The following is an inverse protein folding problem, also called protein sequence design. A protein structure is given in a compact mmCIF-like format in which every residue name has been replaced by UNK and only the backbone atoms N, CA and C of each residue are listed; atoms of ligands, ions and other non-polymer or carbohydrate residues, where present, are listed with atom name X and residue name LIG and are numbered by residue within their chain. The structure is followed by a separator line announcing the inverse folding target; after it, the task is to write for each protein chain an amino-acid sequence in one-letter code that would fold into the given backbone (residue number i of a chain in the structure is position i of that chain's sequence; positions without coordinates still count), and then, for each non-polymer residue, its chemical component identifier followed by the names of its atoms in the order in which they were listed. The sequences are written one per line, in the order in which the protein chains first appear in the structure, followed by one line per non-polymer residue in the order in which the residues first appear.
data_IF_015416892848
#
_entry.id   IF_015416892848
#
_cell.length_a   1.000
_cell.length_b   1.000
_cell.length_c   1.000
_cell.angle_alpha   90.00
_cell.angle_beta   90.00
_cell.angle_gamma   90.00
#
_symmetry.space_group_name_H-M   'P 1'
#
loop_
_entity.id
_entity.type
_entity.pdbx_description
1 polymer ?
#
# COMPACT_ATOMS: atom_id res chain seq x y z
N UNK A 1 15.51 -35.12 -8.78
CA UNK A 1 13.71 -35.24 -8.38
C UNK A 1 13.38 -36.49 -9.07
N UNK A 2 12.46 -37.12 -8.25
CA UNK A 2 11.74 -38.49 -8.55
C UNK A 2 10.71 -37.84 -9.21
N UNK A 3 10.46 -38.49 -10.50
CA UNK A 3 9.37 -38.52 -12.12
C UNK A 3 8.11 -38.19 -11.17
N UNK A 4 7.95 -38.60 -10.27
CA UNK A 4 6.46 -39.02 -9.94
C UNK A 4 6.11 -37.03 -9.13
N UNK A 5 7.42 -36.83 -8.58
CA UNK A 5 6.89 -35.59 -7.78
C UNK A 5 7.18 -34.47 -8.81
N UNK A 6 8.04 -34.32 -9.76
CA UNK A 6 7.96 -33.56 -10.81
C UNK A 6 6.52 -33.73 -12.10
N UNK A 7 5.85 -34.69 -12.05
CA UNK A 7 4.62 -34.80 -12.41
C UNK A 7 3.37 -34.22 -11.47
N UNK A 8 4.20 -34.49 -10.52
CA UNK A 8 2.77 -33.76 -9.35
C UNK A 8 2.90 -32.59 -9.17
N UNK A 9 4.19 -31.64 -9.15
CA UNK A 9 4.63 -30.17 -9.39
C UNK A 9 3.38 -29.72 -10.77
N UNK A 10 4.00 -30.09 -11.80
CA UNK A 10 2.88 -29.73 -13.02
C UNK A 10 1.70 -29.64 -13.14
N UNK A 11 1.33 -30.91 -11.97
CA UNK A 11 -0.40 -31.05 -12.39
C UNK A 11 -0.37 -29.96 -11.08
N UNK A 12 -0.27 -29.14 -9.84
CA UNK A 12 -0.39 -28.45 -9.24
C UNK A 12 -0.30 -27.10 -9.88
N UNK A 13 0.72 -26.61 -10.76
CA UNK A 13 0.59 -25.73 -11.73
C UNK A 13 -0.56 -25.53 -12.15
N UNK A 14 -0.69 -26.58 -13.27
CA UNK A 14 -2.16 -27.00 -13.41
C UNK A 14 -3.35 -26.43 -13.03
N UNK A 15 -3.55 -26.90 -11.40
CA UNK A 15 -4.56 -26.83 -10.97
C UNK A 15 -4.87 -25.49 -10.05
N UNK A 16 -3.39 -24.63 -9.83
CA UNK A 16 -3.50 -23.41 -9.88
C UNK A 16 -3.91 -22.17 -11.53
N UNK A 17 -3.54 -22.54 -12.08
CA UNK A 17 -4.29 -21.71 -13.64
C UNK A 17 -5.17 -21.91 -13.39
N UNK A 18 -6.04 -23.46 -13.73
CA UNK A 18 -7.16 -23.10 -13.35
C UNK A 18 -8.19 -22.71 -12.76
N UNK A 19 -7.77 -22.71 -11.32
CA UNK A 19 -8.39 -22.14 -10.52
C UNK A 19 -8.21 -20.23 -10.63
N UNK A 20 -7.11 -20.00 -11.00
CA UNK A 20 -7.17 -18.39 -11.66
C UNK A 20 -8.24 -17.92 -12.59
N UNK A 21 -7.92 -18.64 -14.06
CA UNK A 21 -8.94 -18.34 -14.89
C UNK A 21 -10.29 -18.68 -14.34
N UNK A 22 -10.82 -19.83 -13.26
CA UNK A 22 -11.76 -19.77 -12.54
C UNK A 22 -12.08 -18.59 -11.94
N UNK A 23 -11.55 -17.62 -11.28
CA UNK A 23 -11.58 -17.12 -10.11
C UNK A 23 -12.07 -15.15 -11.25
N UNK A 24 -11.42 -15.25 -12.19
CA UNK A 24 -10.63 -14.40 -13.45
C UNK A 24 -12.82 -14.56 -14.07
N UNK A 25 -12.87 -15.64 -14.40
CA UNK A 25 -14.59 -15.86 -15.33
C UNK A 25 -15.54 -15.44 -14.19
N UNK A 26 -15.58 -16.18 -13.32
CA UNK A 26 -16.57 -15.55 -11.95
C UNK A 26 -16.39 -14.37 -11.64
N UNK A 27 -15.44 -13.31 -11.97
CA UNK A 27 -15.28 -11.87 -11.56
C UNK A 27 -15.99 -11.18 -12.38
N UNK A 28 -16.34 -11.51 -13.54
CA UNK A 28 -16.61 -10.74 -14.98
C UNK A 28 -17.94 -10.48 -14.66
N UNK A 29 -18.96 -11.24 -14.38
CA UNK A 29 -20.16 -11.32 -14.12
C UNK A 29 -20.68 -10.29 -13.36
N UNK A 30 -19.71 -10.16 -11.74
CA UNK A 30 -19.54 -9.22 -10.80
C UNK A 30 -19.13 -7.72 -11.29
N UNK A 31 -18.75 -7.70 -12.04
CA UNK A 31 -18.31 -6.18 -12.86
C UNK A 31 -19.18 -5.96 -13.85
N UNK A 32 -19.89 -6.74 -14.53
CA UNK A 32 -20.77 -6.55 -15.44
C UNK A 32 -22.20 -5.92 -14.71
N UNK A 33 -22.40 -6.85 -13.65
CA UNK A 33 -23.49 -6.48 -12.54
C UNK A 33 -23.26 -4.82 -12.29
N UNK A 34 -22.61 -4.65 -11.76
CA UNK A 34 -22.10 -3.40 -11.05
C UNK A 34 -22.04 -2.27 -11.92
N UNK A 35 -21.64 -2.41 -13.40
CA UNK A 35 -21.42 -1.67 -14.56
C UNK A 35 -23.26 -1.34 -14.69
N UNK A 36 -24.04 -2.17 -14.71
CA UNK A 36 -25.19 -2.32 -15.13
C UNK A 36 -26.10 -1.69 -13.79
N UNK A 37 -25.80 -1.57 -12.74
CA UNK A 37 -26.47 -0.81 -11.33
C UNK A 37 -26.23 0.51 -11.71
N UNK A 38 -24.54 0.84 -11.91
CA UNK A 38 -24.55 2.66 -12.23
C UNK A 38 -25.39 2.92 -13.13
N UNK A 39 -25.75 2.35 -14.57
CA UNK A 39 -26.38 2.77 -15.77
C UNK A 39 -28.22 2.52 -15.38
N UNK A 40 -28.26 2.10 -14.42
CA UNK A 40 -29.57 1.93 -13.96
C UNK A 40 -30.09 3.40 -12.97
N UNK A 41 -28.82 3.95 -12.37
CA UNK A 41 -28.95 4.84 -11.40
C UNK A 41 -28.68 5.99 -12.22
N UNK A 42 -28.27 6.02 -13.03
CA UNK A 42 -28.50 7.29 -14.39
C UNK A 42 -29.63 7.63 -15.25
N UNK A 43 -30.05 6.32 -15.53
CA UNK A 43 -31.51 6.14 -15.90
C UNK A 43 -32.48 6.51 -14.96
N UNK A 44 -32.42 5.97 -13.81
CA UNK A 44 -33.24 7.01 -12.87
C UNK A 44 -33.60 8.69 -12.34
N UNK A 45 -32.05 8.88 -12.60
CA UNK A 45 -31.95 10.78 -12.69
C UNK A 45 -32.86 10.91 -14.15
N UNK A 46 -32.35 10.20 -15.05
CA UNK A 46 -33.03 11.04 -15.99
C UNK A 46 -34.70 10.75 -15.98
N UNK A 47 -35.18 9.57 -15.77
CA UNK A 47 -36.88 9.56 -15.66
C UNK A 47 -37.27 10.41 -14.75
N UNK A 48 -36.44 10.70 -13.73
CA UNK A 48 -36.91 12.02 -12.13
C UNK A 48 -37.06 13.37 -12.93
N UNK A 49 -36.11 13.38 -13.87
CA UNK A 49 -35.82 14.75 -14.65
C UNK A 49 -37.09 15.29 -15.63
N UNK A 50 -37.62 14.00 -16.24
CA UNK A 50 -38.18 13.65 -17.37
C UNK A 50 -39.74 13.93 -16.29
N UNK A 51 -39.98 13.05 -15.18
CA UNK A 51 -41.28 13.26 -14.42
C UNK A 51 -41.70 14.69 -14.31
N UNK A 52 -40.34 15.50 -13.70
CA UNK A 52 -40.32 16.72 -13.34
C UNK A 52 -40.97 17.76 -14.69
N UNK A 53 -40.25 17.82 -15.92
CA UNK A 53 -40.51 18.44 -16.75
C UNK A 53 -42.08 17.95 -17.38
N UNK A 54 -42.53 17.10 -17.06
CA UNK A 54 -43.79 16.64 -17.80
C UNK A 54 -44.93 17.15 -16.52
N UNK A 55 -44.52 17.86 -15.50
CA UNK A 55 -45.42 17.96 -13.71
C UNK A 55 -45.42 19.69 -13.74
N UNK A 56 -44.26 19.90 -14.64
CA UNK A 56 -44.40 21.38 -15.09
C UNK A 56 -45.33 21.61 -16.57
N UNK A 57 -44.93 20.95 -17.38
CA UNK A 57 -46.27 21.08 -18.29
C UNK A 57 -47.46 21.16 -18.16
N UNK A 58 -47.95 20.06 -17.27
CA UNK A 58 -49.16 19.97 -16.50
C UNK A 58 -49.44 21.05 -15.58
N UNK A 59 -48.63 21.79 -15.00
CA UNK A 59 -49.40 22.66 -14.42
C UNK A 59 -49.23 24.06 -15.11
N UNK A 60 -48.53 24.01 -15.99
CA UNK A 60 -49.05 24.89 -17.10
C UNK A 60 -50.48 25.37 -17.80
N UNK A 61 -50.41 24.19 -18.27
CA UNK A 61 -51.84 23.93 -18.65
C UNK A 61 -52.99 23.83 -17.67
N UNK A 62 -52.74 23.50 -16.37
CA UNK A 62 -54.13 23.77 -15.52
C UNK A 62 -54.00 25.39 -14.97
N UNK A 63 -52.96 25.83 -15.21
CA UNK A 63 -53.14 27.27 -14.90
C UNK A 63 -53.85 28.47 -16.42
N UNK A 64 -53.69 27.69 -17.79
CA UNK A 64 -53.88 28.26 -18.81
C UNK A 64 -55.58 27.97 -18.72
N UNK A 65 -55.94 26.68 -18.23
CA UNK A 65 -57.67 26.60 -18.12
C UNK A 65 -58.20 27.12 -16.97
N UNK A 66 -57.61 27.37 -15.81
CA UNK A 66 -57.85 28.29 -14.91
C UNK A 66 -58.35 29.89 -15.32
N UNK A 67 -57.39 30.31 -16.15
CA UNK A 67 -57.33 31.54 -17.01
C UNK A 67 -58.40 31.63 -17.80
N UNK A 68 -58.48 30.80 -18.51
CA UNK A 68 -60.11 30.54 -19.48
C UNK A 68 -61.23 30.53 -18.51
N UNK A 69 -61.18 29.58 -17.70
CA UNK A 69 -62.27 29.81 -17.13
C UNK A 69 -62.66 30.84 -16.17
N UNK A 70 -61.75 31.86 -15.82
CA UNK A 70 -62.01 33.06 -15.04
C UNK A 70 -62.30 33.89 -16.32
N UNK A 71 -61.77 34.06 -17.24
CA UNK A 71 -61.88 35.33 -18.58
C UNK A 71 -63.60 34.29 -18.88
N UNK A 72 -64.13 33.57 -18.60
CA UNK A 72 -65.40 33.17 -19.03
C UNK A 72 -66.73 33.73 -18.10
N UNK A 73 -66.09 33.96 -16.86
CA UNK A 73 -67.00 34.48 -15.94
C UNK A 73 -66.53 36.33 -15.67
N UNK A 74 -65.62 36.66 -16.10
CA UNK A 74 -65.23 38.16 -16.40
C UNK A 74 -66.16 38.64 -17.24
N UNK A 75 -66.69 37.55 -18.36
CA UNK A 75 -67.52 38.09 -19.42
C UNK A 75 -69.11 37.70 -19.05
N UNK A 76 -69.13 37.04 -18.09
CA UNK A 76 -70.62 37.06 -17.67
C UNK A 76 -71.09 37.94 -16.77
N UNK A 77 -69.67 38.31 -15.94
CA UNK A 77 -70.29 39.69 -14.37
C UNK A 77 -70.31 41.03 -15.49
N UNK A 78 -69.62 40.80 -16.17
CA UNK A 78 -69.21 42.70 -17.61
C UNK A 78 -71.58 42.02 -17.95
N UNK A 79 -71.48 40.87 -18.66
CA UNK A 79 -72.82 40.87 -19.47
C UNK A 79 -74.06 41.52 -18.03
N UNK A 80 -73.77 40.95 -17.04
CA UNK A 80 -75.06 41.07 -15.79
C UNK A 80 -74.90 42.13 -15.68
N UNK A 81 -73.70 42.80 -14.86
CA UNK A 81 -73.64 44.26 -14.54
C UNK A 81 -74.26 45.46 -15.89
N UNK A 82 -74.37 44.54 -17.03
CA UNK A 82 -75.59 45.92 -17.45
C UNK A 82 -76.94 45.67 -17.51
N UNK A 83 -77.45 44.81 -16.94
CA UNK A 83 -79.23 44.33 -16.32
C UNK A 83 -79.30 44.63 -15.38
N UNK A 84 -78.39 45.02 -14.20
CA UNK A 84 -78.89 45.10 -12.73
C UNK A 84 -78.98 46.86 -13.00
N UNK A 85 -80.07 46.91 -11.99
CA UNK A 85 -81.31 47.89 -11.69
C UNK A 85 -80.81 49.10 -10.42
N UNK A 86 -80.04 47.77 -9.38
CA UNK A 86 -79.56 48.36 -8.22
C UNK A 86 -78.18 48.73 -7.76
N UNK A 87 -77.31 49.81 -7.57
CA UNK A 87 -76.20 50.26 -7.31
C UNK A 87 -75.22 49.36 -6.73
N UNK A 88 -76.20 49.12 -5.59
CA UNK A 88 -75.22 47.74 -4.62
C UNK A 88 -74.98 46.53 -5.19
N UNK A 89 -75.61 46.09 -5.98
CA UNK A 89 -75.56 44.72 -6.87
C UNK A 89 -74.81 45.14 -7.94
N UNK A 90 -74.56 46.07 -8.32
CA UNK A 90 -73.51 46.22 -9.60
C UNK A 90 -72.56 47.12 -9.19
N UNK A 91 -71.73 47.36 -7.79
CA UNK A 91 -70.88 47.43 -6.80
C UNK A 91 -70.16 45.65 -6.47
N UNK A 92 -71.28 45.36 -6.52
CA UNK A 92 -70.75 43.62 -6.35
C UNK A 92 -70.14 42.73 -7.20
N UNK A 93 -70.81 43.35 -8.67
CA UNK A 93 -70.85 42.39 -9.68
C UNK A 93 -69.11 42.90 -10.12
N UNK A 94 -68.76 44.41 -9.51
CA UNK A 94 -67.42 45.00 -10.08
C UNK A 94 -66.25 44.56 -9.26
N UNK A 95 -66.75 44.51 -7.91
CA UNK A 95 -65.70 43.69 -6.98
C UNK A 95 -65.21 42.30 -7.57
N UNK A 96 -66.45 41.43 -7.73
CA UNK A 96 -65.92 39.89 -8.13
C UNK A 96 -65.14 40.31 -9.54
N UNK A 97 -65.84 40.90 -10.84
CA UNK A 97 -64.60 40.88 -11.53
C UNK A 97 -63.44 41.26 -11.19
N UNK A 98 -62.75 42.59 -10.73
CA UNK A 98 -61.90 42.80 -9.88
C UNK A 98 -60.89 41.61 -9.00
N UNK A 99 -61.96 41.31 -8.24
CA UNK A 99 -61.45 39.99 -7.94
C UNK A 99 -60.84 38.21 -8.84
N UNK A 100 -61.62 38.42 -10.19
CA UNK A 100 -61.33 37.26 -11.19
C UNK A 100 -60.14 37.91 -11.84
N UNK A 101 -60.20 39.13 -12.26
CA UNK A 101 -59.20 39.77 -12.98
C UNK A 101 -57.51 39.92 -11.62
N UNK A 102 -57.60 39.99 -11.07
CA UNK A 102 -56.52 39.84 -9.67
C UNK A 102 -55.78 37.96 -9.79
N UNK A 103 -56.41 37.10 -9.90
CA UNK A 103 -56.85 35.79 -9.53
C UNK A 103 -56.20 35.34 -11.44
N UNK A 104 -57.02 35.89 -12.34
CA UNK A 104 -55.87 35.51 -13.85
C UNK A 104 -54.12 36.32 -13.58
N UNK A 105 -54.03 37.37 -13.21
CA UNK A 105 -52.78 38.26 -12.98
C UNK A 105 -51.93 36.55 -12.36
N UNK A 106 -52.53 36.76 -11.11
CA UNK A 106 -51.46 35.64 -10.17
C UNK A 106 -51.18 34.03 -10.79
N UNK A 107 -51.98 33.94 -11.79
CA UNK A 107 -52.14 32.67 -12.73
C UNK A 107 -51.03 32.89 -13.78
N UNK A 108 -51.20 34.14 -14.40
CA UNK A 108 -50.16 34.03 -15.44
C UNK A 108 -48.88 34.65 -14.90
N UNK A 109 -48.64 35.31 -13.87
CA UNK A 109 -47.21 34.77 -12.87
C UNK A 109 -46.81 33.65 -12.84
N UNK A 110 -47.92 32.71 -11.69
CA UNK A 110 -47.33 31.61 -11.90
C UNK A 110 -47.18 30.68 -13.33
N UNK A 111 -47.33 30.93 -14.49
CA UNK A 111 -46.93 30.65 -15.88
C UNK A 111 -45.54 31.20 -16.17
N UNK A 112 -45.73 32.26 -15.95
CA UNK A 112 -44.43 32.58 -16.40
C UNK A 112 -42.93 31.77 -15.13
N UNK A 113 -43.37 31.76 -14.17
CA UNK A 113 -42.38 30.60 -13.14
C UNK A 113 -42.48 29.42 -13.47
N UNK A 114 -43.28 28.84 -14.08
CA UNK A 114 -43.40 27.28 -14.50
C UNK A 114 -42.94 27.52 -15.74
N UNK A 115 -42.89 28.33 -16.67
CA UNK A 115 -42.06 28.38 -17.90
C UNK A 115 -40.78 28.74 -17.99
N UNK A 116 -40.35 29.63 -17.09
CA UNK A 116 -38.68 29.56 -16.64
C UNK A 116 -37.97 28.11 -16.06
N UNK A 117 -38.90 27.41 -14.59
CA UNK A 117 -38.38 26.15 -14.52
C UNK A 117 -38.44 24.91 -15.97
N UNK A 118 -39.48 25.35 -16.50
CA UNK A 118 -39.32 24.77 -17.51
C UNK A 118 -38.27 23.98 -19.01
N UNK A 119 -37.79 25.14 -18.74
CA UNK A 119 -36.53 25.67 -19.68
C UNK A 119 -35.15 24.91 -18.93
N UNK A 120 -35.10 25.42 -17.44
CA UNK A 120 -34.42 24.92 -17.00
C UNK A 120 -34.40 23.16 -17.00
N UNK A 121 -35.62 22.67 -16.31
CA UNK A 121 -35.95 21.10 -16.76
C UNK A 121 -35.58 20.31 -17.90
N UNK A 122 -35.91 20.94 -18.94
CA UNK A 122 -35.47 20.57 -20.79
C UNK A 122 -33.55 20.65 -20.86
N UNK A 123 -32.96 21.29 -20.16
CA UNK A 123 -31.79 22.12 -19.95
C UNK A 123 -30.98 20.58 -19.43
N UNK A 124 -32.00 20.32 -18.25
CA UNK A 124 -31.57 19.07 -17.24
C UNK A 124 -31.82 17.69 -17.82
N UNK A 125 -32.79 17.55 -18.43
CA UNK A 125 -33.28 16.50 -19.09
C UNK A 125 -32.14 16.19 -20.92
N UNK A 126 -31.75 17.17 -21.24
CA UNK A 126 -30.99 16.98 -22.15
C UNK A 126 -29.44 16.64 -21.67
N UNK A 127 -29.27 17.16 -20.75
CA UNK A 127 -27.52 16.86 -19.85
C UNK A 127 -27.90 15.61 -19.40
N UNK A 128 -28.91 14.61 -19.10
CA UNK A 128 -29.33 13.69 -18.75
C UNK A 128 -29.18 12.31 -19.77
N UNK A 129 -29.43 12.91 -20.70
CA UNK A 129 -29.91 12.07 -22.02
C UNK A 129 -28.39 12.19 -22.67
N UNK A 130 -27.80 13.10 -22.75
CA UNK A 130 -26.52 12.76 -23.28
C UNK A 130 -25.55 11.93 -22.26
N UNK A 131 -25.34 12.25 -20.83
CA UNK A 131 -24.71 11.63 -20.32
C UNK A 131 -25.07 10.53 -20.28
N UNK A 132 -26.32 9.85 -19.94
CA UNK A 132 -26.70 8.54 -20.41
C UNK A 132 -25.97 7.58 -21.54
N UNK A 133 -26.40 8.61 -22.69
CA UNK A 133 -25.73 7.68 -23.74
C UNK A 133 -23.95 7.68 -23.93
N UNK A 134 -23.70 8.79 -23.35
CA UNK A 134 -21.77 8.56 -23.51
C UNK A 134 -21.51 7.21 -22.71
N UNK A 135 -22.30 7.08 -21.29
CA UNK A 135 -22.10 6.02 -20.44
C UNK A 135 -22.44 4.45 -20.72
N UNK A 136 -23.47 4.53 -21.37
CA UNK A 136 -24.08 3.49 -22.17
C UNK A 136 -23.29 2.82 -23.23
N UNK A 137 -22.12 3.69 -24.05
CA UNK A 137 -21.79 3.36 -25.54
C UNK A 137 -20.24 3.20 -24.70
N UNK A 138 -19.63 3.67 -23.61
CA UNK A 138 -18.53 3.15 -22.90
C UNK A 138 -18.89 1.81 -22.12
N UNK A 139 -20.11 1.98 -21.23
CA UNK A 139 -20.65 0.08 -21.21
C UNK A 139 -20.50 -0.40 -21.81
N UNK A 140 -21.16 -0.55 -23.21
CA UNK A 140 -21.02 -1.53 -24.19
C UNK A 140 -19.55 -2.31 -24.67
N UNK A 141 -18.63 -1.20 -24.83
CA UNK A 141 -17.32 -1.30 -24.41
C UNK A 141 -16.59 -2.38 -23.98
N UNK A 142 -17.03 -1.92 -22.78
CA UNK A 142 -16.10 -2.47 -21.91
C UNK A 142 -17.09 -3.86 -21.20
N UNK A 143 -18.39 -4.38 -21.74
CA UNK A 143 -18.80 -5.48 -22.09
C UNK A 143 -18.27 -6.39 -22.90
N UNK A 144 -18.27 -6.12 -24.15
CA UNK A 144 -17.94 -6.64 -25.47
C UNK A 144 -16.11 -6.92 -24.94
N UNK A 145 -15.12 -6.11 -24.81
CA UNK A 145 -14.00 -6.37 -23.97
C UNK A 145 -14.15 -7.62 -22.94
N UNK A 146 -14.82 -7.31 -22.01
CA UNK A 146 -14.99 -8.91 -20.74
C UNK A 146 -15.43 -9.55 -21.65
N UNK A 147 -16.42 -10.08 -22.28
CA UNK A 147 -16.71 -10.78 -23.23
C UNK A 147 -15.33 -11.40 -23.92
N UNK A 148 -14.85 -10.76 -24.60
CA UNK A 148 -13.74 -11.37 -25.45
C UNK A 148 -12.73 -11.91 -24.59
N UNK A 149 -12.11 -11.45 -23.38
CA UNK A 149 -11.63 -11.93 -22.46
C UNK A 149 -11.58 -13.14 -21.85
N UNK A 150 -13.11 -13.31 -21.62
CA UNK A 150 -13.87 -14.26 -20.78
C UNK A 150 -13.41 -15.63 -21.96
N UNK A 151 -13.76 -15.27 -23.37
CA UNK A 151 -14.17 -16.32 -24.51
C UNK A 151 -12.74 -16.90 -24.19
N UNK A 152 -11.46 -15.77 -24.63
CA UNK A 152 -10.01 -16.02 -24.25
C UNK A 152 -9.61 -17.12 -23.07
N UNK A 153 -9.77 -16.70 -22.11
CA UNK A 153 -9.64 -17.51 -20.59
C UNK A 153 -10.81 -19.08 -20.58
N UNK A 154 -12.07 -19.30 -21.54
CA UNK A 154 -12.44 -20.29 -21.39
C UNK A 154 -11.41 -21.26 -22.34
N UNK A 155 -11.17 -20.73 -23.31
CA UNK A 155 -10.20 -21.43 -23.83
C UNK A 155 -9.35 -22.06 -23.48
N UNK A 156 -8.22 -21.43 -22.55
CA UNK A 156 -6.78 -21.54 -21.86
C UNK A 156 -7.50 -22.41 -21.15
N UNK A 157 -8.56 -22.30 -20.10
CA UNK A 157 -9.19 -23.10 -19.18
C UNK A 157 -9.45 -24.10 -19.46
N UNK A 158 -9.90 -24.72 -21.05
CA UNK A 158 -10.17 -25.78 -21.56
C UNK A 158 -8.57 -26.70 -22.02
N UNK A 159 -7.86 -26.27 -22.33
CA UNK A 159 -6.45 -26.37 -22.70
C UNK A 159 -5.97 -27.19 -21.12
N UNK A 160 -5.68 -26.36 -20.17
CA UNK A 160 -5.05 -26.52 -18.82
C UNK A 160 -5.58 -27.70 -18.47
N UNK A 161 -7.57 -27.85 -18.31
CA UNK A 161 -7.98 -29.15 -18.20
C UNK A 161 -7.59 -30.12 -19.15
N UNK A 162 -7.23 -30.62 -20.07
CA UNK A 162 -6.80 -31.51 -20.87
C UNK A 162 -5.47 -31.82 -20.22
N UNK A 163 -4.55 -30.34 -20.24
CA UNK A 163 -3.36 -31.26 -19.45
C UNK A 163 -3.79 -31.43 -18.09
N UNK A 164 -4.34 -31.09 -17.53
CA UNK A 164 -4.64 -31.66 -15.88
C UNK A 164 -4.79 -32.91 -16.15
N UNK A 165 -5.89 -33.43 -16.96
CA UNK A 165 -6.44 -34.67 -16.96
C UNK A 165 -5.35 -35.93 -17.52
N UNK A 166 -4.75 -35.62 -18.40
CA UNK A 166 -3.54 -36.11 -18.95
C UNK A 166 -2.72 -36.59 -17.90
N UNK A 167 -2.12 -35.69 -17.17
CA UNK A 167 -1.32 -36.01 -15.71
C UNK A 167 -1.65 -36.82 -14.98
N UNK A 168 -3.17 -36.44 -14.68
CA UNK A 168 -3.84 -37.29 -13.73
C UNK A 168 -3.78 -39.00 -14.30
N UNK A 169 -3.56 -39.51 -15.26
CA UNK A 169 -3.88 -40.37 -15.74
C UNK A 169 -2.23 -41.38 -15.47
N UNK A 170 -1.14 -40.43 -16.11
CA UNK A 170 0.13 -41.19 -16.01
C UNK A 170 0.78 -41.20 -13.98
N UNK A 171 -0.02 -40.29 -13.64
CA UNK A 171 0.25 -40.36 -11.72
C UNK A 171 -0.33 -41.88 -11.48
N UNK A 172 0.13 -42.55 -10.01
CA UNK A 172 -0.20 -43.47 -9.14
C UNK A 172 -1.60 -43.13 -8.66
N UNK A 173 -2.46 -43.71 -8.70
CA UNK A 173 -3.72 -43.70 -7.83
C UNK A 173 -3.66 -43.42 -6.22
N UNK A 174 -2.62 -43.83 -5.73
CA UNK A 174 -3.05 -43.46 -4.20
C UNK A 174 -2.47 -42.09 -4.06
N UNK A 175 -1.29 -42.13 -5.38
CA UNK A 175 -0.22 -40.36 -5.23
C UNK A 175 -1.32 -39.28 -5.06
N UNK A 176 -2.35 -39.35 -6.83
CA UNK A 176 -3.34 -38.56 -6.51
C UNK A 176 -4.63 -38.30 -5.65
N UNK A 177 -4.72 -39.79 -5.35
CA UNK A 177 -5.72 -39.55 -3.86
C UNK A 177 -5.34 -38.87 -2.54
N UNK A 178 -3.88 -38.99 -2.24
CA UNK A 178 -3.08 -37.97 -1.45
C UNK A 178 -3.40 -36.61 -1.79
N UNK A 179 -2.47 -36.20 -2.70
CA UNK A 179 -2.63 -34.91 -3.52
C UNK A 179 -4.23 -34.24 -3.48
N UNK A 180 -4.92 -35.08 -3.95
CA UNK A 180 -6.31 -34.15 -4.16
C UNK A 180 -7.09 -33.84 -2.47
N UNK A 181 -6.68 -35.05 -1.90
CA UNK A 181 -7.22 -34.82 -0.25
C UNK A 181 -6.64 -33.36 0.35
N UNK A 182 -5.32 -33.00 0.36
CA UNK A 182 -4.60 -32.55 0.67
C UNK A 182 -4.93 -31.22 -0.14
N UNK A 183 -4.92 -31.00 -1.58
CA UNK A 183 -5.66 -29.73 -2.21
C UNK A 183 -6.49 -29.16 -1.84
N UNK A 184 -7.61 -30.20 -1.36
CA UNK A 184 -9.27 -29.57 -1.01
C UNK A 184 -9.10 -28.78 0.03
N UNK A 185 -8.21 -29.30 1.08
CA UNK A 185 -8.14 -28.98 2.72
C UNK A 185 -6.97 -28.09 2.69
N UNK A 186 -5.99 -27.63 1.79
CA UNK A 186 -4.91 -26.98 1.99
C UNK A 186 -4.65 -25.62 1.08
N UNK A 187 -5.11 -26.01 0.13
CA UNK A 187 -5.20 -25.21 -1.25
C UNK A 187 -4.29 -25.72 -1.98
N UNK A 188 -2.78 -26.18 -1.31
CA UNK A 188 -1.63 -26.87 -2.12
C UNK A 188 -1.74 -28.21 -1.75
N UNK A 189 -1.23 -29.16 -2.90
CA UNK A 189 -0.70 -30.50 -1.99
C UNK A 189 0.56 -30.81 -2.54
N UNK A 190 1.59 -30.30 -2.48
CA UNK A 190 2.86 -29.87 -2.53
C UNK A 190 3.80 -28.90 -2.03
N UNK A 191 4.94 -28.84 -1.49
CA UNK A 191 5.40 -27.70 -0.36
C UNK A 191 6.81 -27.80 -0.77
N UNK A 192 7.43 -26.78 -1.30
CA UNK A 192 8.94 -26.35 -1.12
C UNK A 192 9.25 -26.80 0.53
N UNK A 193 10.35 -27.16 0.33
CA UNK A 193 11.70 -27.33 1.53
C UNK A 193 12.50 -25.96 1.57
N UNK A 194 12.41 -24.98 2.25
CA UNK A 194 14.07 -24.33 2.20
C UNK A 194 14.12 -23.95 3.79
N UNK A 195 15.61 -23.98 4.11
CA UNK A 195 16.10 -23.55 5.07
C UNK A 195 15.54 -24.27 6.67
N UNK A 196 15.50 -25.80 6.08
CA UNK A 196 15.19 -27.10 7.17
C UNK A 196 13.52 -26.08 7.23
N UNK A 197 13.08 -25.45 6.26
CA UNK A 197 11.41 -25.33 6.67
C UNK A 197 10.18 -25.85 5.45
N UNK A 198 9.34 -26.77 6.04
CA UNK A 198 8.20 -26.70 5.11
C UNK A 198 7.50 -25.21 4.45
N UNK A 199 7.81 -24.80 3.38
CA UNK A 199 7.12 -23.37 2.95
C UNK A 199 5.58 -23.63 2.83
N UNK A 200 4.75 -24.34 3.07
CA UNK A 200 3.23 -24.29 3.02
C UNK A 200 2.92 -24.64 4.63
N UNK A 201 3.57 -24.95 5.40
CA UNK A 201 2.91 -24.48 6.62
C UNK A 201 4.01 -23.94 8.04
N UNK A 202 5.06 -23.35 7.31
CA UNK A 202 6.27 -23.16 7.61
C UNK A 202 6.67 -23.67 8.88
N UNK A 203 6.66 -25.31 9.43
CA UNK A 203 7.25 -25.89 10.71
C UNK A 203 8.58 -25.86 10.19
N UNK A 204 9.64 -26.41 10.97
CA UNK A 204 10.56 -27.04 11.12
C UNK A 204 10.79 -28.53 10.73
N UNK A 205 11.19 -28.73 9.86
CA UNK A 205 11.34 -30.43 9.62
C UNK A 205 12.55 -30.63 10.37
N UNK A 206 12.67 -32.01 11.01
CA UNK A 206 13.86 -32.55 11.45
C UNK A 206 14.63 -32.45 10.79
N UNK A 207 16.18 -32.86 11.33
CA UNK A 207 17.25 -32.47 10.06
C UNK A 207 17.42 -34.01 9.14
N UNK A 208 16.58 -35.03 10.07
CA UNK A 208 16.80 -36.33 9.26
C UNK A 208 16.17 -36.24 7.64
N UNK A 209 14.67 -35.64 8.34
CA UNK A 209 13.39 -35.26 7.07
C UNK A 209 14.08 -34.34 6.39
N UNK A 210 14.56 -33.49 6.82
CA UNK A 210 15.41 -32.47 5.74
C UNK A 210 16.04 -33.13 4.60
N UNK A 211 17.34 -33.89 5.17
CA UNK A 211 18.15 -34.62 4.40
C UNK A 211 17.06 -35.47 3.41
N UNK A 212 16.16 -36.31 4.00
CA UNK A 212 15.88 -37.56 3.22
C UNK A 212 15.05 -36.60 2.23
N UNK A 213 14.60 -35.34 2.36
CA UNK A 213 13.58 -35.07 0.61
C UNK A 213 14.63 -34.43 -0.23
N UNK A 214 16.15 -33.70 0.61
CA UNK A 214 16.91 -33.00 -0.44
C UNK A 214 17.89 -34.26 -1.23
N UNK A 215 17.97 -36.03 -0.88
CA UNK A 215 18.21 -36.61 -1.73
C UNK A 215 17.09 -37.07 -2.65
N UNK A 216 16.03 -37.07 -1.92
CA UNK A 216 14.84 -37.16 -3.31
C UNK A 216 14.68 -38.70 -3.58
N UNK A 217 14.93 -40.05 -2.97
CA UNK A 217 15.05 -40.48 -3.33
C UNK A 217 13.48 -41.48 -2.54
N UNK A 218 12.57 -41.29 -1.80
CA UNK A 218 11.65 -41.33 -1.82
C UNK A 218 10.59 -40.04 -1.15
N UNK A 219 9.37 -40.72 -1.80
CA UNK A 219 8.59 -39.31 -1.41
C UNK A 219 8.56 -39.35 -0.06
N UNK A 220 8.14 -37.81 0.43
CA UNK A 220 7.92 -37.73 2.11
C UNK A 220 6.45 -36.69 1.98
N UNK A 221 6.19 -36.58 3.23
CA UNK A 221 5.27 -35.76 3.40
C UNK A 221 5.32 -35.27 4.25
N UNK A 222 5.03 -33.47 5.05
CA UNK A 222 4.94 -33.00 5.98
C UNK A 222 4.09 -33.54 6.82
N UNK A 223 4.58 -33.72 8.05
CA UNK A 223 3.97 -34.55 9.43
C UNK A 223 2.79 -33.47 9.93
N UNK A 224 3.34 -31.95 9.67
CA UNK A 224 1.93 -31.11 10.11
C UNK A 224 1.46 -30.98 9.18
N UNK A 225 1.41 -30.83 8.03
CA UNK A 225 0.32 -30.18 7.13
C UNK A 225 -0.24 -31.50 5.91
N UNK A 226 0.88 -32.62 6.13
CA UNK A 226 0.19 -33.55 5.14
C UNK A 226 0.29 -33.05 3.61
N UNK A 227 1.18 -32.16 2.97
CA UNK A 227 2.02 -31.81 1.71
C UNK A 227 2.71 -32.53 1.59
N UNK A 228 3.13 -32.91 0.07
CA UNK A 228 4.01 -33.72 -0.39
C UNK A 228 5.23 -32.70 -0.69
N UNK A 229 6.61 -32.95 0.22
CA UNK A 229 7.90 -32.31 0.12
C UNK A 229 8.61 -32.55 -1.00
N UNK A 230 9.12 -31.33 -1.37
CA UNK A 230 9.78 -31.38 -2.85
C UNK A 230 10.89 -30.39 -2.01
N UNK A 231 12.60 -30.73 -2.68
CA UNK A 231 13.35 -29.76 -2.90
C UNK A 231 13.87 -29.01 -4.09
N UNK A 232 14.32 -28.14 -4.20
CA UNK A 232 14.37 -27.19 -5.25
C UNK A 232 15.99 -26.23 -5.20
N UNK A 233 17.10 -26.84 -5.88
CA UNK A 233 18.29 -26.62 -5.72
C UNK A 233 18.84 -25.40 -5.94
N UNK A 234 17.70 -24.62 -7.19
CA UNK A 234 17.72 -23.37 -7.16
C UNK A 234 17.51 -22.15 -6.55
N UNK A 235 16.99 -22.73 -5.23
CA UNK A 235 16.71 -21.48 -3.99
C UNK A 235 17.53 -22.50 -2.93
N UNK A 236 18.33 -23.11 -3.06
CA UNK A 236 19.18 -23.16 -1.74
C UNK A 236 20.18 -21.68 -1.79
N UNK A 237 19.78 -21.16 -0.81
CA UNK A 237 20.76 -19.98 -0.48
C UNK A 237 21.78 -20.78 0.09
N UNK A 238 22.86 -20.42 -0.92
CA UNK A 238 25.20 -20.90 -0.81
C UNK A 238 24.86 -20.32 0.93
N UNK A 239 25.00 -20.62 2.05
CA UNK A 239 25.47 -20.29 3.34
C UNK A 239 26.88 -19.91 2.98
N UNK A 240 27.25 -18.09 2.91
CA UNK A 240 28.55 -17.67 3.02
C UNK A 240 28.76 -18.63 4.11
N UNK A 241 30.59 -19.12 4.01
CA UNK A 241 31.07 -19.85 5.38
C UNK A 241 30.93 -19.07 6.41
N UNK A 242 30.04 -19.05 7.15
CA UNK A 242 29.77 -19.12 8.65
C UNK A 242 30.95 -18.03 8.96
N UNK A 243 31.44 -17.12 9.48
CA UNK A 243 32.57 -16.53 9.68
C UNK A 243 32.58 -16.92 10.94
N UNK A 244 33.74 -17.73 11.07
CA UNK A 244 33.98 -18.10 12.45
C UNK A 244 33.90 -17.17 13.34
N UNK A 245 33.32 -17.44 14.69
CA UNK A 245 32.84 -16.40 15.52
C UNK A 245 33.99 -16.64 16.20
N UNK A 246 34.75 -15.34 16.07
CA UNK A 246 36.43 -15.06 16.85
C UNK A 246 35.93 -14.70 17.59
N UNK A 247 36.17 -15.35 19.01
CA UNK A 247 35.84 -14.58 20.48
C UNK A 247 35.75 -13.05 20.19
N UNK A 248 35.21 -12.45 20.55
CA UNK A 248 35.09 -10.81 21.20
C UNK A 248 36.00 -10.40 21.55
N UNK A 249 37.50 -9.92 20.98
CA UNK A 249 38.00 -9.16 21.56
C UNK A 249 37.19 -7.82 22.31
N UNK A 250 37.80 -7.29 23.39
CA UNK A 250 36.81 -6.35 23.89
C UNK A 250 37.75 -5.77 23.72
N UNK A 251 37.22 -4.46 22.78
CA UNK A 251 38.24 -3.20 22.03
C UNK A 251 38.53 -2.44 23.52
N UNK A 252 40.08 -2.34 23.66
CA UNK A 252 41.07 -2.49 25.08
C UNK A 252 41.12 -0.66 24.25
N UNK A 253 40.92 0.71 25.65
CA UNK A 253 40.99 1.61 25.72
C UNK A 253 43.09 1.46 25.39
N UNK A 254 43.10 2.33 24.45
CA UNK A 254 44.46 2.55 23.84
C UNK A 254 44.81 3.51 25.26
N UNK A 255 46.67 3.27 25.73
CA UNK A 255 47.21 4.05 26.70
C UNK A 255 47.08 5.29 26.38
N UNK A 256 47.49 6.05 27.62
CA UNK A 256 47.41 7.36 27.18
C UNK A 256 48.84 7.61 26.46
N UNK A 257 49.50 6.81 26.57
CA UNK A 257 51.08 7.07 25.18
C UNK A 257 50.86 6.43 24.15
N UNK A 258 49.72 6.01 23.82
CA UNK A 258 49.64 5.22 22.50
C UNK A 258 49.91 6.19 21.58
N UNK A 259 50.71 5.85 20.32
CA UNK A 259 51.00 6.59 19.24
C UNK A 259 49.64 7.48 18.47
N UNK A 260 49.10 6.56 18.68
CA UNK A 260 47.78 7.35 17.66
C UNK A 260 46.27 6.57 18.47
N UNK A 261 45.39 7.67 18.20
CA UNK A 261 43.53 6.87 18.84
C UNK A 261 42.53 7.63 18.46
N UNK A 262 42.24 7.15 17.83
CA UNK A 262 40.75 7.35 17.24
C UNK A 262 39.86 7.31 17.49
N UNK A 263 38.50 8.19 17.59
CA UNK A 263 37.36 8.33 18.53
C UNK A 263 36.03 8.67 17.52
N UNK A 264 34.75 8.54 18.09
CA UNK A 264 33.48 9.30 17.07
C UNK A 264 33.04 10.24 18.33
N UNK A 265 32.62 11.01 18.31
CA UNK A 265 31.50 12.04 18.62
C UNK A 265 31.02 12.39 18.18
N UNK A 266 29.55 12.03 18.88
CA UNK A 266 27.58 12.30 18.09
C UNK A 266 27.69 13.78 18.41
N UNK A 267 28.15 14.72 19.13
CA UNK A 267 28.00 15.72 20.02
C UNK A 267 28.80 16.76 19.98
N UNK A 268 29.84 17.09 19.06
CA UNK A 268 30.79 18.25 18.59
C UNK A 268 30.26 19.41 18.57
N UNK A 269 29.69 20.77 19.55
CA UNK A 269 29.37 21.89 18.80
C UNK A 269 28.75 22.25 18.71
N UNK A 270 28.88 22.78 16.95
CA UNK A 270 27.71 23.34 16.07
C UNK A 270 27.94 22.03 14.76
N UNK A 271 29.33 21.39 14.72
CA UNK A 271 29.42 20.39 14.00
C UNK A 271 28.85 19.35 13.91
N UNK A 272 28.22 18.82 15.22
CA UNK A 272 27.53 17.75 14.96
C UNK A 272 28.34 16.40 15.30
N UNK A 273 28.37 15.27 14.52
CA UNK A 273 28.59 14.22 14.32
C UNK A 273 30.59 14.21 13.69
N UNK A 274 31.43 13.56 14.06
CA UNK A 274 32.47 13.49 14.05
C UNK A 274 33.39 12.77 14.45
N UNK A 275 34.61 12.79 13.64
CA UNK A 275 35.96 11.81 13.99
C UNK A 275 37.22 12.57 14.41
N UNK A 276 37.63 12.30 15.40
CA UNK A 276 38.74 12.65 16.03
C UNK A 276 39.51 11.73 15.87
N UNK A 277 40.44 12.33 15.20
CA UNK A 277 42.43 11.70 15.71
C UNK A 277 43.40 12.12 16.88
N UNK A 278 43.80 11.71 17.64
CA UNK A 278 44.95 12.41 18.48
C UNK A 278 46.02 11.58 17.70
N UNK A 279 47.40 12.18 17.74
CA UNK A 279 48.60 11.92 17.26
C UNK A 279 49.34 12.26 18.43
N UNK A 280 50.01 11.14 19.36
CA UNK A 280 51.35 11.43 20.47
C UNK A 280 52.88 11.52 19.32
N UNK A 281 53.61 12.67 19.74
CA UNK A 281 54.82 12.74 19.58
C UNK A 281 56.24 13.46 20.65
N UNK A 282 56.94 12.20 21.39
CA UNK A 282 57.42 12.62 22.25
C UNK A 282 56.76 13.11 23.43
N UNK A 283 56.58 14.60 23.27
CA UNK A 283 55.83 15.42 24.60
C UNK A 283 54.97 16.01 23.82
N UNK A 284 54.22 16.04 23.07
CA UNK A 284 53.60 16.57 22.07
C UNK A 284 52.14 16.15 21.44
N UNK A 285 50.85 16.16 21.84
CA UNK A 285 50.14 15.67 21.17
C UNK A 285 49.16 16.41 20.06
N UNK A 286 48.85 16.09 18.79
CA UNK A 286 47.78 17.03 18.07
C UNK A 286 46.97 16.05 17.97
N UNK A 287 45.86 17.07 17.39
CA UNK A 287 44.51 16.35 17.26
C UNK A 287 44.17 16.78 16.00
N UNK A 288 43.18 16.20 15.00
CA UNK A 288 42.64 16.46 13.86
C UNK A 288 41.10 16.17 14.17
N UNK A 289 40.22 16.37 13.69
CA UNK A 289 39.02 16.59 13.22
C UNK A 289 38.50 16.20 11.78
N UNK A 290 37.56 15.57 11.61
CA UNK A 290 36.88 14.95 10.58
C UNK A 290 35.38 15.08 10.14
N UNK A 291 34.41 15.70 9.56
CA UNK A 291 33.02 15.38 9.48
C UNK A 291 32.74 14.03 9.44
N UNK A 292 32.05 13.44 9.90
CA UNK A 292 31.24 11.88 9.81
C UNK A 292 30.83 11.60 8.62
N UNK A 293 30.57 12.13 7.39
CA UNK A 293 29.84 11.90 6.52
C UNK A 293 30.81 12.04 5.02
N UNK A 294 31.72 12.97 4.75
CA UNK A 294 32.12 13.66 3.94
C UNK A 294 34.10 12.85 4.58
N UNK A 295 34.32 12.77 5.48
CA UNK A 295 35.49 12.68 5.94
C UNK A 295 36.64 13.97 5.59
N UNK A 296 35.90 14.91 5.44
CA UNK A 296 36.70 16.87 5.40
C UNK A 296 36.99 17.05 6.90
N UNK A 297 38.06 17.50 6.51
CA UNK A 297 38.94 17.91 7.79
C UNK A 297 38.18 19.29 8.22
N UNK A 298 37.84 19.82 9.80
CA UNK A 298 36.68 20.73 10.47
C UNK A 298 38.20 21.22 10.84
N UNK A 299 38.65 22.59 10.78
CA UNK A 299 39.16 23.63 11.46
C UNK A 299 40.88 23.07 11.42
N UNK A 300 42.01 24.05 12.04
CA UNK A 300 43.00 23.44 12.01
C UNK A 300 43.81 22.59 13.01
N UNK A 301 44.46 21.85 12.68
CA UNK A 301 45.31 20.56 13.39
C UNK A 301 46.02 21.08 14.93
N UNK A 302 45.60 21.25 15.69
CA UNK A 302 45.82 21.33 17.37
C UNK A 302 46.89 20.75 18.06
N UNK A 303 47.93 21.42 18.30
CA UNK A 303 48.81 20.50 19.15
C UNK A 303 48.93 21.06 20.94
N UNK A 304 49.16 20.36 21.23
CA UNK A 304 49.37 20.62 22.54
C UNK A 304 50.39 19.80 23.36
N UNK A 305 51.06 20.32 24.65
CA UNK A 305 52.13 19.55 25.50
C UNK A 305 51.78 18.63 26.44
N UNK A 306 51.76 17.47 26.22
CA UNK A 306 51.41 16.00 26.93
C UNK A 306 50.72 15.64 25.95
N UNK A 307 50.50 14.43 26.60
CA UNK A 307 49.61 13.02 26.03
C UNK A 307 48.37 13.83 26.14
N UNK A 308 47.48 13.39 24.63
CA UNK A 308 46.10 13.20 24.14
C UNK A 308 45.13 13.57 25.31
N UNK A 309 45.00 12.76 26.05
CA UNK A 309 44.24 12.46 27.66
C UNK A 309 44.01 14.12 28.05
N UNK A 310 45.97 14.05 28.74
CA UNK A 310 45.88 14.90 29.68
C UNK A 310 45.53 16.50 28.84
N UNK A 311 46.43 16.34 27.62
CA UNK A 311 46.21 18.02 26.37
C UNK A 311 44.61 18.39 26.31
N UNK A 312 43.56 17.03 25.83
CA UNK A 312 42.31 17.36 25.04
C UNK A 312 41.24 16.75 26.17
N UNK A 313 41.06 17.20 27.73
CA UNK A 313 40.38 16.71 28.32
C UNK A 313 38.85 16.70 27.65
N UNK A 314 38.64 17.89 27.13
CA UNK A 314 37.45 18.56 26.71
C UNK A 314 36.74 17.29 25.44
N UNK A 315 37.36 16.56 25.14
CA UNK A 315 36.85 15.99 23.75
C UNK A 315 36.72 14.76 24.46
N UNK A 316 37.30 13.92 25.60
CA UNK A 316 37.24 12.96 25.84
C UNK A 316 35.75 12.51 27.29
N UNK A 317 34.68 12.82 26.20
CA UNK A 317 32.85 12.80 27.19
C UNK A 317 32.79 11.41 27.38
N UNK A 318 31.84 11.62 27.79
CA UNK A 318 30.63 9.91 28.34
C UNK A 318 30.13 9.17 26.68
N UNK A 319 29.46 10.36 26.03
CA UNK A 319 29.35 10.12 24.57
C UNK A 319 30.44 9.81 23.58
N UNK A 320 31.82 9.71 23.90
CA UNK A 320 32.88 8.92 22.77
C UNK A 320 32.88 7.92 22.81
N UNK A 321 32.70 7.32 21.14
CA UNK A 321 33.21 6.15 21.05
C UNK A 321 34.23 5.95 20.69
N UNK A 322 35.16 4.83 20.82
CA UNK A 322 36.17 4.40 20.40
C UNK A 322 36.00 3.65 18.71
N UNK A 323 37.08 3.81 18.33
CA UNK A 323 36.85 3.16 17.02
C UNK A 323 38.68 3.18 16.74
N UNK A 324 38.55 1.64 15.77
CA UNK A 324 39.90 0.95 15.42
C UNK A 324 40.84 1.46 14.44
N UNK A 325 40.58 2.53 14.06
CA UNK A 325 41.38 3.23 12.89
C UNK A 325 42.85 3.44 13.34
N UNK A 326 43.64 2.67 11.97
CA UNK A 326 45.00 2.66 11.96
C UNK A 326 45.92 2.86 10.88
N UNK A 327 46.29 4.12 10.87
CA UNK A 327 46.61 5.26 9.79
C UNK A 327 48.22 5.67 10.77
N UNK A 328 49.20 5.47 10.02
CA UNK A 328 50.48 6.04 9.50
C UNK A 328 50.57 7.93 10.23
N UNK A 329 51.09 8.69 10.76
CA UNK A 329 51.06 10.01 10.98
C UNK A 329 50.93 10.32 9.32
N UNK A 330 52.46 9.85 8.77
CA UNK A 330 52.66 10.23 7.06
C UNK A 330 51.39 10.31 6.66
N UNK A 331 50.27 9.01 6.52
CA UNK A 331 49.86 8.74 5.47
C UNK A 331 48.34 10.07 6.15
N UNK A 332 48.24 9.97 6.97
CA UNK A 332 47.27 11.08 7.53
C UNK A 332 47.62 12.40 6.95
N UNK A 333 49.00 13.10 7.28
CA UNK A 333 49.30 14.24 6.46
C UNK A 333 48.61 13.97 4.73
N UNK A 334 49.20 13.24 4.30
CA UNK A 334 49.00 13.07 2.65
C UNK A 334 47.21 13.27 2.69
N UNK A 335 46.14 12.94 3.47
CA UNK A 335 44.76 13.58 2.83
C UNK A 335 44.45 14.94 2.94
N UNK A 336 45.73 16.07 3.42
CA UNK A 336 45.30 17.25 3.33
C UNK A 336 43.96 17.65 3.99
N UNK A 337 42.86 18.16 3.30
CA UNK A 337 42.00 18.70 3.57
C UNK A 337 40.30 17.78 3.85
N UNK A 338 40.98 15.82 2.92
CA UNK A 338 39.58 15.58 2.98
C UNK A 338 40.33 13.95 3.06
N UNK A 339 39.46 12.89 4.01
CA UNK A 339 40.09 11.64 4.09
C UNK A 339 39.73 10.76 2.84
N UNK A 340 40.41 10.09 2.31
CA UNK A 340 40.33 9.12 1.33
C UNK A 340 39.24 8.37 1.51
N UNK A 341 37.64 7.92 0.89
CA UNK A 341 36.92 7.03 1.24
C UNK A 341 37.22 5.54 1.82
N UNK A 342 38.41 4.47 1.63
CA UNK A 342 39.05 3.33 2.02
C UNK A 342 39.52 4.00 3.76
N UNK A 343 39.66 4.71 4.42
CA UNK A 343 39.64 4.77 5.67
C UNK A 343 38.21 5.46 6.49
N UNK A 344 37.84 6.25 5.55
CA UNK A 344 36.35 6.31 5.89
C UNK A 344 35.21 5.72 6.02
N UNK A 345 35.22 4.75 5.25
CA UNK A 345 34.52 3.52 4.73
C UNK A 345 34.84 2.30 6.31
N UNK A 346 36.04 2.10 6.34
CA UNK A 346 36.55 1.61 7.23
C UNK A 346 36.19 2.09 8.90
N UNK A 347 36.22 3.38 8.91
CA UNK A 347 35.42 3.79 10.44
C UNK A 347 34.46 3.63 10.65
N UNK A 348 33.46 4.04 9.41
CA UNK A 348 31.82 3.45 9.49
C UNK A 348 31.69 2.70 9.71
N UNK A 349 32.04 1.27 9.56
CA UNK A 349 32.23 -0.20 9.87
C UNK A 349 32.65 -0.66 10.88
N UNK A 350 33.36 -0.03 11.33
CA UNK A 350 34.15 -0.12 12.73
C UNK A 350 32.83 0.52 13.98
N UNK A 351 32.63 1.84 13.43
CA UNK A 351 31.83 2.42 14.49
C UNK A 351 30.16 1.53 14.50
N UNK A 352 30.37 1.37 13.47
CA UNK A 352 28.89 0.07 13.44
C UNK A 352 28.93 -1.12 14.50
N UNK A 353 29.93 -1.35 14.09
CA UNK A 353 30.37 -2.41 15.15
C UNK A 353 30.48 -2.08 16.48
N UNK A 354 31.04 -1.13 17.32
CA UNK A 354 31.17 -0.49 18.36
C UNK A 354 29.44 -0.33 18.77
N UNK A 355 28.69 0.62 18.02
CA UNK A 355 27.87 0.65 18.66
C UNK A 355 26.70 -0.72 18.88
N UNK A 356 27.17 -1.51 18.14
CA UNK A 356 26.50 -3.11 18.54
C UNK A 356 26.61 -3.80 19.64
N UNK A 357 28.08 -3.30 19.80
CA UNK A 357 28.68 -3.74 21.66
C UNK A 357 28.34 -2.69 22.26
N UNK A 358 27.83 -1.52 22.18
CA UNK A 358 27.78 -0.80 23.14
C UNK A 358 26.14 -0.99 23.54
N UNK A 359 25.12 -1.11 22.79
CA UNK A 359 24.34 -1.48 23.06
C UNK A 359 23.96 -3.04 23.40
N UNK A 360 24.54 -4.10 23.79
CA UNK A 360 24.50 -5.69 24.19
C UNK A 360 25.24 -5.42 25.54
N UNK A 361 26.11 -4.39 25.81
CA UNK A 361 26.67 -4.09 27.28
C UNK A 361 25.77 -3.54 28.16
N UNK A 362 24.77 -2.73 27.59
CA UNK A 362 23.94 -2.22 28.30
C UNK A 362 22.71 -2.82 28.47
N UNK A 363 22.13 -4.19 27.76
CA UNK A 363 21.24 -4.79 27.89
C UNK A 363 22.24 -5.83 29.22
N UNK A 364 23.43 -6.19 29.17
CA UNK A 364 23.50 -7.34 30.48
C UNK A 364 23.81 -6.58 31.69
N UNK A 365 23.62 -5.12 31.78
CA UNK A 365 24.50 -4.57 33.05
C UNK A 365 22.87 -3.88 33.28
N UNK A 366 21.94 -3.60 32.69
CA UNK A 366 20.10 -4.13 32.85
C UNK A 366 19.83 -5.10 33.47
N UNK A 367 19.79 -5.99 32.95
CA UNK A 367 19.94 -7.38 33.20
C UNK A 367 20.44 -8.30 34.55
N UNK A 368 21.24 -7.31 35.40
CA UNK A 368 21.95 -8.04 36.52
C UNK A 368 20.30 -7.31 38.05
N UNK A 369 20.04 -8.06 38.71
CA UNK A 369 18.68 -7.59 39.71
C UNK A 369 19.79 -7.67 40.94
N UNK A 370 19.81 -6.76 42.00
CA UNK A 370 19.74 -6.04 43.14
C UNK A 370 19.60 -7.31 44.32
N UNK A 371 20.20 -8.19 44.55
CA UNK A 371 19.82 -9.13 45.28
C UNK A 371 20.79 -8.50 47.03
N UNK A 372 19.76 -8.01 47.62
CA UNK A 372 19.60 -7.87 48.92
C UNK A 372 18.62 -8.74 49.96
N UNK A 373 18.60 -10.11 50.34
CA UNK A 373 18.25 -10.14 51.47
C UNK A 373 18.61 -11.53 52.00
N UNK A 374 19.45 -11.33 52.99
CA UNK A 374 19.52 -12.31 55.00
C UNK A 374 20.04 -13.28 54.75
N UNK A 375 21.25 -13.45 55.14
CA UNK A 375 20.88 -14.43 56.70
C UNK A 375 22.34 -13.83 57.43
N UNK A 376 22.25 -13.48 58.91
CA UNK A 376 22.37 -13.42 59.83
C UNK A 376 23.19 -12.25 60.90
#
# INVERSE_FOLDING_TARGET
MLSDIEKLLQLQVADKEIRKLQEEIAALPRRVTAIEEKLAGTKAQLEKARAAAKGDEANRKKFEAAIQDLQGKISKYRDQSLDVKTNEQYKALLHEIQFAEQEIRINEDRILEVMVNAETRDKEVKAAEAELKAEAAEIEKEKEEARKITAEDQKKLAEWNAKRDGLRQVISADLLRHYERVMKFRGTGLAEVRDHKCVGCQVMLRPQTYNEVRNGEQLIVCESCQRVLYFDPANELKSEPAAVQAHVRKRARPKADAAQAWFYRPDYGEEGEVLLVFTNNADTSTRRLYEMHSGRQIGDVLSREGNYRQAFPEDMTESTIRLNGHWEEQEIDEWGAEMPTNPLDALHADLRAAQTEHRSGRKDHAASPAEHSAAS
#
